data_IF_154993510666
#
_entry.id   IF_154993510666
#
_cell.length_a   1.000
_cell.length_b   1.000
_cell.length_c   1.000
_cell.angle_alpha   90.00
_cell.angle_beta   90.00
_cell.angle_gamma   90.00
#
_symmetry.space_group_name_H-M   'P 1'
#
loop_
_entity.id
_entity.type
_entity.pdbx_description
1 polymer ?
#
# COMPACT_ATOMS: atom_id res chain seq x y z
N UNK A 1 6.27 13.03 -9.72
CA UNK A 1 5.34 12.88 -11.10
C UNK A 1 4.03 13.40 -11.31
N UNK A 2 3.22 13.88 -10.41
CA UNK A 2 2.16 15.02 -10.40
C UNK A 2 2.65 16.51 -10.35
N UNK A 3 3.85 17.06 -9.82
CA UNK A 3 4.29 18.20 -9.79
C UNK A 3 4.87 18.51 -10.88
N UNK A 4 5.49 17.56 -11.87
CA UNK A 4 5.84 17.63 -12.92
C UNK A 4 5.44 18.05 -13.92
N UNK A 5 3.84 16.99 -14.09
CA UNK A 5 2.99 17.25 -14.84
C UNK A 5 1.72 18.77 -15.00
N UNK A 6 1.73 19.21 -13.36
CA UNK A 6 0.94 20.32 -13.31
C UNK A 6 1.77 21.57 -13.77
N UNK A 7 3.16 21.50 -13.48
CA UNK A 7 4.10 22.69 -14.12
C UNK A 7 4.07 22.83 -15.62
N UNK A 8 4.03 21.34 -16.23
CA UNK A 8 4.37 21.31 -17.70
C UNK A 8 3.24 21.51 -18.50
N UNK A 9 2.06 21.31 -17.97
CA UNK A 9 1.02 21.71 -18.31
C UNK A 9 0.89 23.30 -18.38
N UNK A 10 1.61 23.63 -17.33
CA UNK A 10 1.21 25.08 -17.49
C UNK A 10 2.77 26.16 -18.50
N UNK A 11 2.98 25.19 -19.26
CA UNK A 11 4.30 25.44 -20.17
C UNK A 11 5.50 25.85 -19.98
N UNK A 12 5.47 25.60 -18.55
CA UNK A 12 7.18 25.56 -18.06
C UNK A 12 8.02 24.24 -18.17
N UNK A 13 9.32 24.55 -18.50
CA UNK A 13 10.37 23.25 -18.78
C UNK A 13 10.61 22.44 -17.73
N UNK A 14 10.30 21.52 -17.29
CA UNK A 14 10.73 21.04 -16.26
C UNK A 14 11.26 19.37 -16.63
N UNK A 15 12.64 19.39 -15.41
CA UNK A 15 13.63 18.34 -15.65
C UNK A 15 13.49 17.28 -14.50
N UNK A 16 12.86 16.26 -14.64
CA UNK A 16 12.27 15.45 -13.66
C UNK A 16 13.57 14.44 -13.25
N UNK A 17 14.46 14.26 -12.24
CA UNK A 17 14.97 13.43 -11.57
C UNK A 17 14.52 12.39 -10.87
N UNK A 18 14.89 10.71 -11.40
CA UNK A 18 14.36 9.71 -10.99
C UNK A 18 15.53 8.80 -11.12
N UNK A 19 15.61 8.21 -9.95
CA UNK A 19 16.74 7.41 -9.38
C UNK A 19 16.81 6.34 -10.21
N UNK A 20 15.13 5.79 -10.46
CA UNK A 20 14.90 3.99 -11.23
C UNK A 20 15.21 4.68 -12.63
N UNK A 21 15.64 3.38 -13.30
CA UNK A 21 16.01 2.44 -12.70
C UNK A 21 17.57 1.82 -12.18
N UNK A 22 18.23 2.89 -12.00
CA UNK A 22 19.80 2.48 -11.82
C UNK A 22 19.95 2.30 -10.58
N UNK A 23 18.92 3.26 -9.50
CA UNK A 23 19.00 2.74 -8.06
C UNK A 23 17.41 1.85 -8.00
N UNK A 24 17.38 0.93 -6.68
CA UNK A 24 15.79 0.23 -6.31
C UNK A 24 15.82 0.36 -4.82
N UNK A 25 15.46 0.62 -4.49
CA UNK A 25 14.84 0.09 -2.89
C UNK A 25 14.00 -1.10 -2.91
N UNK A 26 14.16 -1.86 -1.74
CA UNK A 26 13.82 -2.88 -1.36
C UNK A 26 12.36 -3.42 -2.13
N UNK A 27 11.19 -2.12 -1.73
CA UNK A 27 10.21 -1.95 -2.19
C UNK A 27 9.25 -1.93 -3.54
N UNK A 28 10.60 -1.61 -4.27
CA UNK A 28 10.07 -1.24 -6.10
C UNK A 28 10.26 -2.48 -6.67
N UNK A 29 9.71 -2.74 -7.52
CA UNK A 29 9.65 -4.05 -8.10
C UNK A 29 9.46 -3.60 -10.06
N UNK A 30 9.46 -2.61 -10.08
CA UNK A 30 9.26 -1.95 -11.40
C UNK A 30 10.02 -0.59 -11.40
N UNK A 31 10.54 -0.09 -12.57
CA UNK A 31 11.25 1.31 -13.36
C UNK A 31 10.04 1.89 -13.34
N UNK A 32 8.91 1.63 -13.29
CA UNK A 32 8.01 2.78 -13.86
C UNK A 32 7.20 3.90 -12.56
N UNK A 33 7.32 4.99 -12.71
CA UNK A 33 6.74 6.30 -12.19
C UNK A 33 5.91 5.75 -11.09
N UNK A 34 5.33 6.14 -9.84
CA UNK A 34 4.40 5.99 -8.84
C UNK A 34 4.02 4.72 -8.77
N UNK A 35 4.82 3.91 -8.87
CA UNK A 35 4.66 2.42 -8.17
C UNK A 35 3.96 2.77 -7.20
N UNK A 36 3.31 1.21 -6.96
CA UNK A 36 2.15 1.82 -5.56
C UNK A 36 2.98 0.43 -4.50
N UNK A 37 3.53 0.74 -3.72
CA UNK A 37 4.82 -0.38 -3.44
C UNK A 37 3.80 -0.73 -2.08
N UNK A 38 2.95 -0.74 -1.19
CA UNK A 38 1.68 -1.60 -0.28
C UNK A 38 1.03 -1.59 -0.89
N UNK A 39 -0.02 -0.64 -1.21
CA UNK A 39 -1.84 -1.14 -1.64
C UNK A 39 -1.59 -0.66 -2.87
N UNK A 40 -2.51 -1.41 -3.71
CA UNK A 40 -3.56 -0.39 -4.93
C UNK A 40 -4.36 -0.23 -4.63
N UNK A 41 -5.14 0.33 -3.55
CA UNK A 41 -6.06 1.13 -3.03
C UNK A 41 -5.28 2.64 -2.97
N UNK A 42 -6.31 3.74 -3.21
CA UNK A 42 -5.77 5.14 -3.23
C UNK A 42 -7.30 5.47 -2.09
N UNK A 43 -7.66 4.45 -1.25
CA UNK A 43 -8.69 4.77 -0.54
C UNK A 43 -10.30 5.05 -1.19
N UNK A 44 -11.30 5.31 -0.06
CA UNK A 44 -12.43 5.51 -0.59
C UNK A 44 -12.74 6.44 -1.84
N UNK A 45 -13.53 6.28 -2.14
CA UNK A 45 -13.87 7.11 -3.58
C UNK A 45 -15.31 7.77 -3.32
N UNK A 46 -15.67 7.59 -2.49
CA UNK A 46 -17.15 8.58 -2.19
C UNK A 46 -16.96 10.06 -1.85
N UNK A 47 -18.09 10.83 -2.30
CA UNK A 47 -18.09 12.30 -2.17
C UNK A 47 -18.09 12.52 -0.68
N UNK A 48 -18.72 11.89 0.27
CA UNK A 48 -19.36 12.52 1.22
C UNK A 48 -18.36 12.27 2.17
N UNK A 49 -17.20 11.26 2.17
CA UNK A 49 -15.79 11.02 2.05
C UNK A 49 -14.84 11.94 2.54
N UNK A 50 -13.92 12.97 3.19
CA UNK A 50 -12.77 13.54 2.84
C UNK A 50 -12.14 13.80 1.92
N UNK A 51 -11.66 11.76 1.80
CA UNK A 51 -10.70 11.43 0.94
C UNK A 51 -11.03 11.48 -0.08
N UNK A 52 -12.23 11.11 -0.76
CA UNK A 52 -13.66 11.19 -1.81
C UNK A 52 -13.69 12.65 -2.18
N UNK A 53 -13.77 13.27 -1.79
CA UNK A 53 -13.42 14.78 -1.90
C UNK A 53 -12.76 15.24 -2.63
N UNK A 54 -11.41 15.18 -1.90
CA UNK A 54 -10.25 16.00 -2.25
C UNK A 54 -9.81 15.19 -3.79
N UNK A 55 -10.29 13.39 -3.65
CA UNK A 55 -9.94 12.92 -5.41
C UNK A 55 -10.74 13.84 -6.51
N UNK A 56 -11.70 14.64 -5.99
CA UNK A 56 -12.86 15.44 -7.15
C UNK A 56 -12.14 16.48 -7.44
N UNK A 57 -11.97 17.02 -6.23
CA UNK A 57 -10.88 18.34 -6.09
C UNK A 57 -9.90 18.49 -7.26
N UNK A 58 -8.95 17.21 -6.43
CA UNK A 58 -8.12 17.11 -7.77
C UNK A 58 -8.13 16.60 -9.37
N UNK A 59 -9.32 16.11 -9.48
CA UNK A 59 -9.88 16.14 -10.53
C UNK A 59 -10.22 17.30 -11.37
N UNK A 60 -11.12 18.27 -10.82
CA UNK A 60 -11.18 19.16 -11.34
C UNK A 60 -9.71 19.99 -11.34
N UNK A 61 -8.62 20.04 -11.05
CA UNK A 61 -7.16 20.53 -11.25
C UNK A 61 -6.41 19.85 -12.77
N UNK A 62 -6.74 18.21 -13.15
CA UNK A 62 -6.17 17.72 -13.93
C UNK A 62 -5.30 16.85 -13.67
N UNK A 63 -5.86 16.51 -12.17
CA UNK A 63 -4.90 15.59 -11.65
C UNK A 63 -4.10 14.30 -12.86
N UNK A 64 -3.15 14.21 -12.58
CA UNK A 64 -2.29 13.04 -13.57
C UNK A 64 -2.62 11.89 -12.49
N UNK A 65 -2.20 12.07 -11.65
CA UNK A 65 -2.57 10.55 -10.35
C UNK A 65 -4.19 9.93 -10.79
N UNK A 66 -5.24 11.17 -10.58
CA UNK A 66 -6.35 10.47 -10.86
C UNK A 66 -6.85 10.12 -12.08
N UNK A 67 -6.68 11.17 -13.18
CA UNK A 67 -6.96 10.65 -14.81
C UNK A 67 -5.84 9.11 -14.59
N UNK A 68 -5.03 8.83 -14.24
CA UNK A 68 -4.95 7.24 -14.80
C UNK A 68 -5.23 6.09 -13.85
N UNK A 69 -5.35 6.65 -12.43
CA UNK A 69 -5.92 5.31 -11.54
C UNK A 69 -7.62 5.46 -11.81
N UNK A 70 -8.25 6.50 -12.45
CA UNK A 70 -9.90 6.63 -13.17
C UNK A 70 -9.62 5.47 -14.51
N UNK A 71 -8.45 5.50 -15.32
CA UNK A 71 -7.88 4.45 -16.36
C UNK A 71 -7.67 3.46 -16.19
N UNK A 72 -7.28 3.22 -15.00
CA UNK A 72 -6.94 1.36 -14.27
C UNK A 72 -7.75 1.33 -13.30
N UNK A 73 -8.72 1.62 -12.94
CA UNK A 73 -9.77 0.86 -11.95
C UNK A 73 -10.01 -0.01 -11.81
N UNK A 74 -9.58 -0.82 -10.84
CA UNK A 74 -10.43 -1.89 -10.57
C UNK A 74 -11.55 -2.44 -9.85
N UNK A 75 -12.15 -2.87 -9.76
CA UNK A 75 -13.48 -3.45 -8.50
C UNK A 75 -13.10 -3.49 -7.48
N UNK A 76 -13.09 -2.55 -6.10
CA UNK A 76 -13.03 -2.85 -5.13
C UNK A 76 -13.93 -2.09 -4.13
N UNK A 77 -15.41 -2.48 -3.94
CA UNK A 77 -16.57 -1.41 -3.15
C UNK A 77 -16.46 -0.36 -3.55
N UNK A 78 -16.23 0.61 -2.41
CA UNK A 78 -16.23 1.76 -2.23
C UNK A 78 -14.88 2.47 -2.34
N UNK A 79 -13.69 1.94 -2.94
CA UNK A 79 -12.77 2.22 -2.64
C UNK A 79 -12.05 2.79 -4.07
N UNK A 80 -11.41 3.63 -4.33
CA UNK A 80 -10.35 3.83 -5.95
C UNK A 80 -9.40 2.89 -5.72
N UNK A 81 -9.33 1.64 -6.28
CA UNK A 81 -8.13 0.83 -6.68
C UNK A 81 -8.24 0.63 -7.82
N UNK A 82 -6.71 0.57 -8.18
CA UNK A 82 -6.62 0.31 -9.62
C UNK A 82 -5.63 -0.99 -9.60
N UNK A 83 -5.67 -1.37 -11.29
CA UNK A 83 -4.24 -2.28 -11.85
C UNK A 83 -3.24 -1.61 -11.55
N UNK A 84 -2.11 -2.22 -10.82
CA UNK A 84 -1.01 -1.68 -9.95
C UNK A 84 0.02 -1.22 -10.91
N UNK A 85 -0.02 -2.21 -11.80
CA UNK A 85 0.98 -2.11 -12.75
C UNK A 85 0.59 -1.58 -14.39
N UNK A 86 -0.75 -1.28 -14.58
CA UNK A 86 -0.93 -0.24 -15.48
C UNK A 86 -1.28 0.78 -15.17
N UNK A 87 -1.52 1.07 -13.71
CA UNK A 87 -1.56 2.50 -12.95
C UNK A 87 -0.08 3.28 -13.32
N UNK A 88 1.05 2.46 -12.49
CA UNK A 88 2.42 3.13 -12.79
C UNK A 88 2.68 3.30 -14.48
N UNK A 89 2.68 2.16 -15.31
CA UNK A 89 2.88 2.21 -16.45
C UNK A 89 2.09 3.50 -17.21
N UNK A 90 0.81 3.35 -16.94
CA UNK A 90 0.39 4.79 -17.50
C UNK A 90 0.74 6.18 -16.98
N UNK A 91 1.39 6.67 -15.53
CA UNK A 91 1.60 7.47 -15.07
C UNK A 91 2.59 7.44 -15.88
N UNK A 92 3.54 6.77 -16.37
CA UNK A 92 5.32 6.85 -16.96
C UNK A 92 4.79 7.16 -18.40
N UNK A 93 4.61 6.60 -19.14
CA UNK A 93 3.82 6.82 -20.66
C UNK A 93 3.80 8.30 -20.80
N UNK A 94 2.25 8.49 -19.91
CA UNK A 94 2.66 10.20 -19.69
C UNK A 94 3.36 10.88 -19.62
N UNK A 95 4.09 10.92 -18.43
CA UNK A 95 5.28 11.90 -18.08
C UNK A 95 6.53 11.87 -19.14
N UNK A 96 6.63 10.92 -19.65
CA UNK A 96 8.06 10.56 -20.12
C UNK A 96 7.51 11.07 -21.90
N UNK A 97 6.03 11.30 -22.22
CA UNK A 97 6.08 11.79 -23.85
C UNK A 97 5.35 13.14 -23.29
N UNK A 98 5.53 13.50 -22.16
CA UNK A 98 5.14 15.13 -22.56
C UNK A 98 6.04 16.15 -23.04
N UNK A 99 5.88 17.12 -23.62
CA UNK A 99 7.09 17.47 -24.01
C UNK A 99 7.69 19.03 -23.16
N UNK A 100 7.56 19.28 -22.64
CA UNK A 100 8.07 20.08 -21.59
C UNK A 100 8.67 19.17 -20.47
N UNK A 101 8.53 18.04 -20.18
CA UNK A 101 9.38 17.60 -18.89
C UNK A 101 10.27 16.00 -19.99
N UNK A 102 10.97 16.80 -19.30
CA UNK A 102 12.55 15.85 -19.41
C UNK A 102 13.16 15.11 -18.50
N UNK A 103 12.96 13.81 -18.84
CA UNK A 103 13.35 12.81 -17.57
C UNK A 103 14.72 12.27 -17.15
N UNK A 104 15.60 12.61 -16.34
CA UNK A 104 17.10 12.29 -15.93
C UNK A 104 17.60 10.99 -15.19
N UNK A 105 17.69 9.68 -15.64
CA UNK A 105 17.57 8.98 -14.65
C UNK A 105 19.28 9.04 -13.68
N UNK A 106 18.88 9.01 -12.35
CA UNK A 106 20.15 8.57 -11.64
C UNK A 106 19.51 9.08 -10.14
N UNK A 107 20.46 8.51 -8.96
CA UNK A 107 19.81 9.18 -7.67
C UNK A 107 20.73 10.51 -7.66
N UNK A 108 19.93 11.27 -7.54
CA UNK A 108 20.16 12.91 -6.42
C UNK A 108 20.73 12.35 -5.40
N UNK A 109 22.01 12.86 -4.97
CA UNK A 109 22.07 13.00 -3.71
C UNK A 109 22.72 14.35 -3.19
N UNK A 110 22.40 15.54 -3.59
CA UNK A 110 22.49 16.68 -3.81
C UNK A 110 21.66 17.67 -3.62
N UNK A 111 20.99 18.97 -3.49
CA UNK A 111 19.97 19.56 -3.75
C UNK A 111 20.99 20.48 -5.11
N UNK A 112 20.05 20.43 -6.32
CA UNK A 112 20.95 21.44 -7.18
C UNK A 112 20.16 22.94 -6.64
N UNK A 113 21.03 23.99 -7.74
CA UNK A 113 20.60 25.28 -7.19
C UNK A 113 19.15 25.92 -8.50
N UNK A 114 18.54 26.59 -7.90
CA UNK A 114 17.83 26.84 -8.34
C UNK A 114 15.98 27.22 -7.97
N UNK A 115 15.12 26.65 -8.51
CA UNK A 115 13.92 26.20 -8.20
C UNK A 115 13.22 24.88 -8.11
N UNK A 116 13.33 24.41 -7.08
CA UNK A 116 13.72 22.82 -6.84
C UNK A 116 12.29 22.37 -6.00
N UNK A 117 12.09 21.13 -6.46
CA UNK A 117 10.54 20.44 -5.49
C UNK A 117 11.11 18.95 -5.47
N UNK A 118 11.21 18.85 -4.36
CA UNK A 118 12.21 17.87 -4.08
C UNK A 118 10.51 17.03 -3.57
N UNK A 119 10.13 15.92 -4.62
CA UNK A 119 8.93 15.37 -4.23
C UNK A 119 9.36 13.03 -4.33
N UNK A 120 10.32 12.97 -3.32
CA UNK A 120 10.67 11.92 -4.10
C UNK A 120 9.93 10.73 -2.82
N UNK A 121 9.32 11.62 -2.36
CA UNK A 121 8.30 10.18 -1.38
C UNK A 121 8.56 9.58 -0.20
N UNK A 122 7.95 8.68 0.10
CA UNK A 122 8.56 7.95 1.76
C UNK A 122 9.62 7.24 1.66
N UNK A 123 9.80 6.82 0.46
CA UNK A 123 10.80 5.99 -0.31
C UNK A 123 12.65 6.79 -0.64
N UNK A 124 12.52 8.15 -0.06
CA UNK A 124 13.35 8.51 -0.23
C UNK A 124 15.13 7.91 0.21
N UNK A 125 16.05 7.51 -1.19
CA UNK A 125 17.30 6.97 -0.96
C UNK A 125 18.25 7.44 0.38
N UNK A 126 18.84 6.96 0.84
CA UNK A 126 19.56 7.29 2.08
C UNK A 126 20.74 8.52 1.83
N UNK A 127 21.42 8.79 0.83
CA UNK A 127 21.69 9.61 0.76
C UNK A 127 21.18 10.81 -0.21
N UNK A 128 20.42 11.25 -0.42
CA UNK A 128 19.28 11.66 -0.33
C UNK A 128 18.79 12.87 1.10
N UNK A 129 18.50 11.57 1.73
CA UNK A 129 18.22 12.02 2.87
C UNK A 129 18.74 12.24 4.03
N UNK A 130 20.46 11.73 4.11
CA UNK A 130 21.51 12.65 4.46
C UNK A 130 21.58 14.05 4.60
N UNK A 131 21.69 14.24 2.70
CA UNK A 131 21.63 15.50 2.53
C UNK A 131 21.14 16.37 2.81
N UNK A 132 19.38 16.12 3.42
CA UNK A 132 18.02 16.73 3.74
C UNK A 132 18.34 17.24 4.95
N UNK A 133 18.74 16.05 5.84
CA UNK A 133 19.00 15.65 7.37
C UNK A 133 19.93 17.03 7.47
N UNK A 134 21.25 17.15 6.93
CA UNK A 134 21.90 18.35 7.11
C UNK A 134 21.36 19.55 7.07
N UNK A 135 20.39 19.99 5.96
CA UNK A 135 19.54 21.29 5.67
C UNK A 135 18.77 21.17 7.26
N UNK A 136 18.18 20.03 7.58
CA UNK A 136 17.27 20.74 8.57
C UNK A 136 17.57 20.67 9.51
N UNK A 137 18.88 20.31 9.90
CA UNK A 137 19.75 19.87 11.25
C UNK A 137 19.14 18.81 12.27
N UNK A 138 19.44 18.66 13.53
CA UNK A 138 19.15 17.59 14.35
C UNK A 138 17.93 17.06 14.90
N UNK A 139 16.93 18.29 14.09
CA UNK A 139 15.46 17.61 14.54
C UNK A 139 14.85 16.78 13.60
N UNK A 140 15.32 16.49 12.45
CA UNK A 140 15.20 15.53 11.57
C UNK A 140 15.60 14.25 11.25
N UNK A 141 15.30 13.12 12.30
CA UNK A 141 15.19 12.15 12.14
C UNK A 141 13.91 11.12 12.10
N UNK A 142 12.92 11.65 11.49
CA UNK A 142 11.89 10.92 10.86
C UNK A 142 12.03 10.19 10.14
N UNK A 143 11.75 8.82 11.12
CA UNK A 143 11.86 7.68 10.05
C UNK A 143 10.51 7.08 10.56
N UNK A 144 9.83 6.20 9.86
CA UNK A 144 8.59 5.33 10.13
C UNK A 144 8.85 3.82 9.36
N UNK A 145 8.53 3.01 10.19
CA UNK A 145 8.62 1.47 8.87
C UNK A 145 7.15 1.24 8.89
N UNK A 146 7.15 0.72 7.67
CA UNK A 146 5.78 0.33 6.56
C UNK A 146 5.87 -0.77 5.93
N UNK A 147 4.83 -2.07 6.13
CA UNK A 147 4.87 -3.13 6.26
C UNK A 147 3.64 -3.43 4.57
N UNK A 148 4.24 -4.17 3.48
CA UNK A 148 3.36 -4.56 2.53
C UNK A 148 2.60 -5.49 3.04
N UNK A 149 1.78 -5.79 2.20
CA UNK A 149 0.70 -7.16 2.33
C UNK A 149 1.15 -8.03 1.19
N UNK A 150 0.88 -9.33 1.46
CA UNK A 150 1.46 -10.66 0.71
C UNK A 150 -0.02 -10.30 -0.07
N UNK A 151 0.77 -10.99 -1.64
CA UNK A 151 -0.27 -10.96 -2.94
C UNK A 151 -0.12 -12.45 -2.98
N UNK A 152 -1.54 -13.38 -3.40
CA UNK A 152 -1.78 -14.58 -4.00
C UNK A 152 -2.15 -14.75 -5.52
N UNK A 153 -2.09 -15.54 -5.84
CA UNK A 153 -2.89 -16.13 -6.68
C UNK A 153 -4.61 -16.12 -7.02
N UNK A 154 -5.35 -16.15 -7.52
CA UNK A 154 -6.42 -15.73 -7.50
C UNK A 154 -7.04 -17.82 -8.09
N UNK A 155 -6.46 -18.09 -8.61
CA UNK A 155 -6.99 -19.47 -8.76
C UNK A 155 -6.03 -20.88 -7.49
N UNK A 156 -5.19 -20.24 -7.13
CA UNK A 156 -5.09 -20.98 -5.67
C UNK A 156 -5.86 -20.95 -4.32
N UNK A 157 -6.79 -19.56 -4.35
CA UNK A 157 -7.80 -19.53 -3.53
C UNK A 157 -8.61 -20.93 -3.64
N UNK A 158 -9.03 -21.64 -2.13
CA UNK A 158 -10.02 -22.30 -2.22
C UNK A 158 -11.55 -21.57 -2.23
N UNK A 159 -12.07 -21.29 -3.34
CA UNK A 159 -13.29 -20.70 -2.74
C UNK A 159 -14.88 -21.54 -2.61
N UNK A 160 -14.64 -22.72 -2.02
CA UNK A 160 -15.29 -23.74 -1.12
C UNK A 160 -15.38 -23.01 0.48
N UNK A 161 -14.14 -22.69 0.72
CA UNK A 161 -14.20 -22.27 2.05
C UNK A 161 -14.53 -20.88 1.84
N UNK A 162 -14.86 -19.99 0.64
CA UNK A 162 -14.44 -18.83 1.08
C UNK A 162 -15.92 -18.17 -0.13
N UNK A 163 -16.03 -16.84 -0.09
CA UNK A 163 -17.37 -16.32 -0.61
C UNK A 163 -17.27 -14.75 -1.30
N UNK A 164 -17.64 -14.54 -2.32
CA UNK A 164 -17.55 -13.53 -2.81
C UNK A 164 -18.45 -12.10 -2.14
N UNK A 165 -18.48 -11.29 -1.45
CA UNK A 165 -19.31 -10.22 -0.49
C UNK A 165 -18.94 -9.45 -0.57
N UNK A 166 -19.96 -7.88 -0.05
CA UNK A 166 -19.31 -6.78 -0.30
C UNK A 166 -19.86 -6.41 1.59
N UNK A 167 -19.24 -5.64 2.76
CA UNK A 167 -19.68 -5.09 3.97
C UNK A 167 -20.77 -4.72 3.74
N UNK A 168 -21.99 -5.26 4.69
CA UNK A 168 -23.36 -4.77 4.43
C UNK A 168 -23.65 -4.68 3.51
N UNK A 169 -23.64 -5.27 2.46
CA UNK A 169 -24.08 -5.51 1.01
C UNK A 169 -24.29 -4.46 0.28
N UNK A 170 -23.06 -3.39 0.68
CA UNK A 170 -23.26 -1.90 -0.18
C UNK A 170 -21.99 -2.20 -1.16
N UNK A 171 -22.38 -1.75 -2.29
CA UNK A 171 -21.75 -1.31 -3.90
C UNK A 171 -21.45 -3.23 -4.01
N UNK A 172 -20.30 -3.66 -4.78
CA UNK A 172 -20.30 -4.88 -5.75
C UNK A 172 -19.58 -5.97 -5.28
N UNK A 173 -20.14 -7.01 -4.96
CA UNK A 173 -19.27 -8.25 -4.36
C UNK A 173 -18.13 -8.53 -4.66
N UNK A 174 -16.98 -7.53 -4.37
CA UNK A 174 -15.80 -7.09 -5.14
C UNK A 174 -14.53 -7.86 -4.02
N UNK A 175 -14.81 -8.22 -2.97
CA UNK A 175 -14.11 -9.17 -1.91
C UNK A 175 -14.31 -10.41 -1.79
N UNK A 176 -12.93 -11.27 -2.02
CA UNK A 176 -13.22 -12.33 -1.39
C UNK A 176 -13.05 -12.73 -0.35
N UNK A 177 -14.27 -12.88 0.76
CA UNK A 177 -14.17 -13.01 1.88
C UNK A 177 -13.74 -14.64 2.73
N UNK A 178 -12.35 -14.68 3.36
CA UNK A 178 -12.07 -16.04 3.94
C UNK A 178 -12.37 -16.32 5.27
N UNK A 179 -13.39 -16.72 5.88
CA UNK A 179 -13.86 -16.95 7.56
C UNK A 179 -13.07 -18.00 8.21
N UNK A 180 -12.92 -17.88 9.30
CA UNK A 180 -12.57 -18.77 10.26
C UNK A 180 -13.71 -18.91 11.24
N UNK A 181 -13.48 -20.25 11.99
CA UNK A 181 -14.29 -20.47 13.02
C UNK A 181 -12.97 -19.59 14.45
N UNK A 182 -14.02 -20.21 15.57
CA UNK A 182 -13.07 -19.93 17.01
C UNK A 182 -11.98 -20.72 17.07
N UNK A 183 -11.89 -21.69 16.93
CA UNK A 183 -10.64 -22.78 17.19
C UNK A 183 -10.04 -22.36 16.12
N UNK A 184 -10.14 -21.95 14.95
CA UNK A 184 -9.36 -21.58 13.73
C UNK A 184 -8.41 -20.57 13.80
N UNK A 185 -9.30 -19.12 14.39
CA UNK A 185 -8.70 -18.28 14.56
C UNK A 185 -7.90 -18.22 15.95
N UNK A 186 -8.04 -19.33 17.03
CA UNK A 186 -7.60 -19.19 18.13
C UNK A 186 -5.61 -19.75 17.62
N UNK A 187 -6.41 -20.67 16.92
CA UNK A 187 -5.03 -21.70 16.73
C UNK A 187 -4.15 -20.37 15.90
N UNK A 188 -4.85 -20.08 14.65
CA UNK A 188 -4.09 -18.92 13.86
C UNK A 188 -3.06 -17.80 14.64
N UNK A 189 -3.86 -17.21 15.51
CA UNK A 189 -3.69 -15.71 16.45
C UNK A 189 -2.46 -16.30 17.42
N UNK A 190 -2.50 -17.91 17.40
CA UNK A 190 -1.30 -18.00 18.25
C UNK A 190 -0.10 -18.63 18.07
N UNK A 191 -0.35 -18.68 16.32
CA UNK A 191 1.02 -18.96 15.44
C UNK A 191 1.51 -17.41 14.66
N UNK A 192 0.56 -16.99 14.70
CA UNK A 192 0.94 -15.36 14.37
C UNK A 192 1.58 -14.96 15.20
N UNK A 193 1.43 -14.80 16.59
CA UNK A 193 1.78 -13.78 17.67
C UNK A 193 3.48 -14.44 17.78
N UNK A 194 3.37 -16.07 17.61
CA UNK A 194 4.87 -16.67 17.92
C UNK A 194 5.59 -16.59 16.62
N UNK A 195 5.17 -16.37 15.44
CA UNK A 195 5.73 -16.27 14.46
C UNK A 195 7.27 -15.85 14.41
N UNK A 196 8.46 -16.08 13.67
CA UNK A 196 9.34 -15.60 13.17
C UNK A 196 9.65 -14.14 12.59
N UNK A 197 10.07 -13.53 13.29
CA UNK A 197 9.68 -11.94 11.97
C UNK A 197 11.55 -11.85 11.73
N UNK A 198 11.73 -11.16 10.57
CA UNK A 198 12.60 -10.40 9.74
C UNK A 198 13.37 -9.65 10.95
N UNK A 199 14.70 -9.40 10.80
CA UNK A 199 15.62 -8.78 11.30
C UNK A 199 15.25 -7.38 10.57
N UNK A 200 14.77 -6.13 11.21
CA UNK A 200 15.15 -4.87 10.71
C UNK A 200 16.07 -4.33 11.29
N UNK A 201 17.04 -3.74 11.03
CA UNK A 201 18.21 -2.71 11.77
C UNK A 201 17.44 -1.53 11.81
N UNK A 202 17.02 -1.11 13.47
CA UNK A 202 16.41 0.11 14.33
C UNK A 202 15.35 -0.13 13.76
N UNK A 203 14.81 -1.01 13.77
CA UNK A 203 13.12 -1.45 13.81
C UNK A 203 12.91 -1.32 15.39
N UNK A 204 11.78 -0.49 16.06
CA UNK A 204 11.58 -0.67 17.40
C UNK A 204 9.57 -0.61 17.02
N UNK A 205 9.04 -1.02 17.89
CA UNK A 205 8.12 -1.26 17.70
C UNK A 205 7.18 0.14 17.98
N UNK A 206 7.30 0.88 18.12
CA UNK A 206 6.83 2.61 18.89
C UNK A 206 7.13 3.22 17.56
N UNK A 207 8.20 2.36 16.38
CA UNK A 207 8.26 3.53 15.27
C UNK A 207 6.99 2.93 14.28
N UNK A 208 6.26 2.40 14.02
CA UNK A 208 5.65 1.34 13.23
C UNK A 208 4.26 2.83 13.39
N UNK A 209 4.00 3.32 11.99
CA UNK A 209 2.52 4.06 11.85
C UNK A 209 1.15 2.72 11.90
N UNK A 210 0.62 3.49 12.56
CA UNK A 210 -1.01 3.14 12.95
C UNK A 210 -1.56 2.87 12.31
N UNK A 211 -1.86 3.25 11.07
CA UNK A 211 -2.62 3.22 9.64
C UNK A 211 -1.54 1.76 8.97
N UNK A 212 -0.27 1.70 8.95
CA UNK A 212 0.10 0.21 8.07
C UNK A 212 1.08 -0.44 9.21
N UNK A 213 -0.12 -0.78 10.42
CA UNK A 213 0.84 -1.98 11.58
C UNK A 213 0.42 -2.99 10.97
N UNK A 214 2.30 -3.94 10.98
CA UNK A 214 1.95 -5.27 10.70
C UNK A 214 0.89 -5.81 11.78
N UNK A 215 0.09 -6.90 11.25
CA UNK A 215 -0.79 -7.96 11.49
C UNK A 215 -0.35 -8.22 12.77
N UNK A 216 1.03 -9.17 12.82
CA UNK A 216 1.56 -9.84 14.38
C UNK A 216 1.45 -8.48 15.54
N UNK A 217 1.77 -7.55 15.07
CA UNK A 217 2.14 -6.31 16.02
C UNK A 217 0.83 -6.09 16.43
N UNK A 218 -0.04 -5.89 15.86
CA UNK A 218 -1.74 -6.11 15.91
C UNK A 218 -1.79 -7.16 16.97
N UNK A 219 -2.00 -8.20 16.76
CA UNK A 219 -2.44 -9.48 17.08
C UNK A 219 -1.61 -9.54 18.75
N UNK A 220 -0.39 -8.87 18.88
CA UNK A 220 0.48 -8.90 20.39
C UNK A 220 -0.39 -7.90 20.90
N UNK A 221 -0.99 -6.94 20.41
CA UNK A 221 -1.87 -5.64 21.73
C UNK A 221 -2.96 -6.86 22.02
N UNK A 222 -3.62 -8.13 21.87
CA UNK A 222 -4.66 -8.63 22.38
C UNK A 222 -5.45 -9.69 21.65
N UNK A 223 -5.65 -10.52 21.96
CA UNK A 223 -6.28 -11.82 21.23
C UNK A 223 -7.40 -10.94 20.74
N UNK A 224 -8.60 -9.93 20.43
CA UNK A 224 -9.40 -9.49 20.45
C UNK A 224 -9.21 -8.66 19.10
N UNK A 225 -7.95 -8.23 18.88
CA UNK A 225 -7.72 -6.94 18.33
C UNK A 225 -7.80 -6.93 17.07
N UNK A 226 -7.44 -8.10 16.35
CA UNK A 226 -7.28 -8.35 14.97
C UNK A 226 -9.47 -8.58 14.38
N UNK A 227 -9.93 -8.90 15.66
CA UNK A 227 -11.78 -9.30 15.43
C UNK A 227 -12.25 -8.06 15.20
N UNK A 228 -11.54 -6.26 15.65
CA UNK A 228 -12.12 -5.31 15.89
C UNK A 228 -11.42 -4.25 14.84
N UNK A 229 -10.66 -5.21 14.39
CA UNK A 229 -9.65 -4.59 12.93
C UNK A 229 -9.69 -4.84 11.73
N UNK A 230 -8.31 -5.71 11.11
CA UNK A 230 -8.31 -6.20 9.99
C UNK A 230 -9.42 -7.56 9.42
N UNK A 231 -9.49 -8.42 10.83
CA UNK A 231 -10.50 -9.56 10.60
C UNK A 231 -11.66 -9.18 11.00
N UNK A 232 -12.16 -8.24 11.26
CA UNK A 232 -13.63 -7.99 11.50
C UNK A 232 -14.64 -8.91 11.16
N UNK A 233 -15.20 -9.41 11.36
CA UNK A 233 -16.71 -10.17 10.44
C UNK A 233 -17.69 -9.34 10.50
N UNK A 234 -18.09 -8.44 11.27
CA UNK A 234 -19.56 -7.82 10.95
C UNK A 234 -19.82 -7.23 10.08
N UNK A 235 -21.18 -7.35 9.46
CA UNK A 235 -21.49 -6.84 7.93
C UNK A 235 -21.06 -7.96 6.81
N UNK A 236 -20.56 -9.04 7.14
CA UNK A 236 -20.49 -10.17 6.31
C UNK A 236 -21.05 -11.65 6.61
N UNK A 237 -22.19 -11.62 6.18
CA UNK A 237 -22.75 -12.59 6.19
C UNK A 237 -22.83 -13.86 5.63
N UNK A 238 -22.36 -14.68 5.88
CA UNK A 238 -21.26 -16.02 5.10
C UNK A 238 -22.68 -16.56 4.71
N UNK A 239 -22.73 -16.97 3.44
CA UNK A 239 -24.14 -17.14 2.52
C UNK A 239 -24.89 -18.82 2.75
N UNK A 240 -23.77 -19.69 3.21
CA UNK A 240 -24.07 -21.11 3.44
C UNK A 240 -24.14 -20.92 5.02
N UNK A 241 -24.11 -20.18 5.93
CA UNK A 241 -24.89 -20.45 7.59
C UNK A 241 -25.78 -19.01 7.85
N UNK A 242 -25.90 -17.86 6.67
CA UNK A 242 -26.64 -16.64 7.22
C UNK A 242 -26.27 -15.99 8.36
N UNK A 243 -25.39 -16.43 8.94
CA UNK A 243 -24.55 -15.89 10.28
C UNK A 243 -22.98 -14.89 9.62
N UNK A 244 -22.81 -14.32 10.52
CA UNK A 244 -21.24 -13.61 10.80
C UNK A 244 -20.34 -14.87 11.48
N UNK A 245 -19.31 -15.11 10.24
CA UNK A 245 -18.27 -15.61 10.76
C UNK A 245 -17.37 -15.60 12.47
N UNK A 246 -16.53 -16.08 13.08
CA UNK A 246 -15.87 -15.85 14.13
C UNK A 246 -14.76 -14.35 13.43
N UNK A 247 -14.23 -15.03 12.52
CA UNK A 247 -13.12 -13.76 12.17
C UNK A 247 -13.30 -14.14 10.79
N UNK A 248 -12.66 -12.61 9.77
CA UNK A 248 -13.14 -12.96 8.33
C UNK A 248 -11.62 -12.02 7.73
N UNK A 249 -10.57 -12.61 6.95
CA UNK A 249 -9.84 -12.38 5.88
C UNK A 249 -10.58 -11.99 4.88
N UNK A 250 -10.15 -10.69 4.32
CA UNK A 250 -10.85 -10.00 3.01
C UNK A 250 -9.29 -10.17 1.67
N UNK A 251 -10.08 -10.61 0.76
CA UNK A 251 -8.57 -10.07 -0.13
C UNK A 251 -9.60 -9.50 -1.38
N UNK A 252 -8.31 -8.39 -2.01
CA UNK A 252 -8.81 -7.70 -2.82
C UNK A 252 -7.88 -8.12 -4.26
N UNK A 253 -8.63 -7.60 -5.32
CA UNK A 253 -7.99 -7.62 -6.85
C UNK A 253 -7.28 -6.84 -6.79
N UNK A 254 -6.01 -7.13 -7.72
CA UNK A 254 -4.92 -5.99 -7.15
C UNK A 254 -3.87 -5.96 -9.09
N UNK A 255 -4.72 -6.94 -9.79
CA UNK A 255 -5.05 -6.68 -11.58
C UNK A 255 -6.35 -6.53 -11.82
N UNK A 256 -6.82 -6.30 -13.16
CA UNK A 256 -7.80 -5.91 -13.97
C UNK A 256 -8.34 -7.28 -14.16
N UNK A 257 -7.14 -8.34 -14.48
CA UNK A 257 -8.05 -9.46 -15.19
C UNK A 257 -8.02 -10.26 -14.07
N UNK A 258 -8.12 -9.69 -12.49
CA UNK A 258 -8.53 -10.39 -11.28
C UNK A 258 -7.81 -11.74 -10.90
N UNK A 259 -6.62 -11.68 -11.76
CA UNK A 259 -5.49 -12.98 -11.23
C UNK A 259 -4.59 -13.20 -10.15
N UNK A 260 -4.39 -12.11 -9.23
CA UNK A 260 -4.12 -11.48 -7.81
C UNK A 260 -5.02 -10.97 -7.04
N UNK A 261 -4.94 -11.43 -6.14
CA UNK A 261 -5.14 -10.99 -4.70
C UNK A 261 -4.19 -10.21 -3.80
N UNK A 262 -4.43 -9.30 -3.13
CA UNK A 262 -4.42 -8.81 -1.76
C UNK A 262 -4.41 -8.74 -0.96
N UNK A 263 -4.22 -9.64 0.15
CA UNK A 263 -4.63 -9.90 1.70
C UNK A 263 -4.60 -8.30 2.20
N UNK A 264 -5.92 -8.22 2.79
CA UNK A 264 -6.43 -6.47 2.85
C UNK A 264 -6.20 -6.38 4.49
N UNK A 265 -5.16 -5.43 4.82
CA UNK A 265 -4.63 -5.16 6.37
C UNK A 265 -3.80 -6.48 6.83
N UNK A 266 -3.17 -6.96 6.13
CA UNK A 266 -2.02 -8.53 6.62
C UNK A 266 -0.75 -8.03 6.31
N UNK A 267 -0.14 -6.27 6.30
CA UNK A 267 1.32 -5.90 5.86
C UNK A 267 1.58 -6.54 7.30
N UNK A 268 2.90 -7.35 6.94
CA UNK A 268 3.65 -8.11 7.80
C UNK A 268 5.00 -7.67 7.38
N UNK A 269 5.94 -8.05 8.83
CA UNK A 269 7.69 -8.38 8.76
C UNK A 269 7.83 -9.68 9.00
N UNK A 270 7.07 -10.24 9.30
CA UNK A 270 7.09 -11.57 9.19
C UNK A 270 8.10 -12.49 8.17
N UNK A 271 8.83 -13.44 8.79
CA UNK A 271 10.11 -14.44 7.29
C UNK A 271 8.93 -14.84 6.67
N UNK A 272 9.77 -14.75 5.22
CA UNK A 272 8.69 -15.44 4.54
C UNK A 272 8.29 -16.71 4.36
N UNK A 273 9.37 -17.73 5.02
CA UNK A 273 8.66 -19.27 5.17
C UNK A 273 7.87 -19.29 6.52
N UNK A 274 7.54 -17.97 7.50
CA UNK A 274 6.55 -17.71 8.62
C UNK A 274 5.31 -17.32 8.10
N UNK A 275 5.11 -16.30 6.74
CA UNK A 275 3.93 -15.90 6.26
C UNK A 275 3.27 -17.13 5.28
N UNK A 276 4.43 -18.02 4.60
CA UNK A 276 3.21 -19.04 4.04
C UNK A 276 2.49 -20.06 4.95
N UNK A 277 4.04 -20.28 6.26
CA UNK A 277 3.46 -21.41 7.16
C UNK A 277 1.72 -20.84 8.02
N UNK A 278 1.99 -19.55 8.16
CA UNK A 278 1.13 -18.80 9.40
C UNK A 278 -0.16 -18.53 8.63
N UNK A 279 -0.25 -17.83 7.10
CA UNK A 279 -1.26 -17.50 6.35
C UNK A 279 -2.05 -18.40 5.69
N UNK A 280 -1.38 -19.75 5.42
CA UNK A 280 -1.96 -21.07 5.27
C UNK A 280 -2.76 -21.95 5.94
N UNK A 281 -3.15 -21.00 7.41
CA UNK A 281 -3.74 -21.66 8.50
C UNK A 281 -5.20 -21.44 7.94
N UNK A 282 -5.50 -20.14 7.55
CA UNK A 282 -6.91 -19.57 7.10
C UNK A 282 -7.39 -20.58 5.89
N UNK A 283 -8.50 -21.37 6.06
CA UNK A 283 -9.21 -21.96 5.22
C UNK A 283 -9.17 -22.19 3.77
N UNK A 284 -9.04 -21.36 3.47
CA UNK A 284 -9.92 -20.72 2.00
C UNK A 284 -8.29 -20.39 1.60
N UNK A 285 -6.98 -20.20 2.17
CA UNK A 285 -5.36 -20.17 1.47
C UNK A 285 -4.97 -21.33 2.08
N UNK A 286 -5.16 -22.35 2.52
CA UNK A 286 -4.25 -23.39 2.62
C UNK A 286 -3.51 -24.18 1.61
N UNK A 287 -3.95 -24.15 0.57
CA UNK A 287 -2.84 -24.51 -0.62
C UNK A 287 -2.39 -22.96 -1.65
N UNK A 288 -2.98 -21.90 -0.60
CA UNK A 288 -2.41 -20.21 -1.76
C UNK A 288 -0.57 -20.09 -2.19
N UNK A 289 -1.01 -20.16 -3.41
CA UNK A 289 0.27 -19.33 -3.96
C UNK A 289 0.53 -18.13 -3.83
N UNK A 290 1.74 -17.99 -2.76
CA UNK A 290 1.88 -16.44 -2.67
C UNK A 290 2.80 -16.25 -4.22
N UNK A 291 2.71 -14.97 -4.47
CA UNK A 291 3.24 -14.66 -5.95
C UNK A 291 3.90 -13.01 -5.47
N UNK A 292 3.76 -12.60 -4.12
CA UNK A 292 4.62 -11.68 -3.49
C UNK A 292 4.62 -11.90 -1.41
N UNK A 293 5.77 -11.99 -1.04
CA UNK A 293 5.16 -12.09 0.14
C UNK A 293 5.44 -10.51 0.69
N UNK A 294 4.96 -10.16 1.99
CA UNK A 294 4.45 -8.73 2.51
C UNK A 294 6.46 -8.72 3.00
N UNK A 295 6.77 -7.20 2.47
CA UNK A 295 7.71 -6.88 3.31
C UNK A 295 7.90 -5.62 3.85
N UNK A 296 8.99 -5.45 5.04
CA UNK A 296 9.51 -4.13 5.84
C UNK A 296 10.02 -3.08 4.67
N UNK A 297 9.50 -1.85 4.85
CA UNK A 297 11.03 -0.90 4.36
C UNK A 297 10.95 0.56 5.17
N UNK A 298 11.72 1.06 5.54
CA UNK A 298 11.73 2.38 6.11
C UNK A 298 11.55 3.62 5.15
N UNK A 299 10.42 4.04 5.58
CA UNK A 299 9.77 5.52 5.23
C UNK A 299 10.88 6.46 5.66
N UNK A 300 10.90 7.99 5.00
CA UNK A 300 11.41 8.88 5.24
C UNK A 300 10.29 9.76 5.66
N UNK A 301 9.60 10.85 6.64
CA UNK A 301 8.94 12.18 6.54
C UNK A 301 9.71 13.05 7.01
N UNK A 302 8.91 14.49 6.62
CA UNK A 302 9.44 15.66 7.55
C UNK A 302 8.82 16.51 8.61
N UNK A 303 9.03 16.21 9.87
CA UNK A 303 8.19 17.12 10.51
C UNK A 303 7.94 18.49 10.41
N UNK A 304 6.88 18.98 9.83
CA UNK A 304 7.08 19.82 8.97
C UNK A 304 6.20 20.96 9.79
N UNK A 305 5.62 20.37 11.09
CA UNK A 305 5.13 21.71 11.50
C UNK A 305 6.29 22.96 12.46
N UNK A 306 7.77 21.80 12.32
CA UNK A 306 8.94 22.29 12.89
C UNK A 306 9.86 22.70 12.18
N UNK A 307 9.66 22.01 10.98
CA UNK A 307 11.21 22.18 10.68
C UNK A 307 10.80 23.37 9.48
N UNK A 308 9.12 23.56 8.48
CA UNK A 308 8.92 24.88 7.48
C UNK A 308 8.51 25.78 8.38
N UNK A 309 9.18 27.26 7.24
CA UNK A 309 8.71 28.23 8.15
C UNK A 309 7.49 28.64 7.49
N UNK A 310 6.79 29.31 8.66
CA UNK A 310 5.45 30.06 8.35
C UNK A 310 5.26 30.79 7.41
N UNK A 311 5.09 30.53 6.11
CA UNK A 311 4.86 31.55 4.35
C UNK A 311 3.23 30.94 3.94
#
# INVERSE_FOLDING_TARGET
SEAAWQLAQRGIQVELREMKPEKMTPAHTTEYFAELCCSNSLRGAALENAVGLLKEELRRLDSLILQCADATRVEAGGALAVDRHGFARLVTEKVRSHPNITVIPGEVTEIPEGEVIIASGPLTSDALAETLQGLLGEHSDLHFFDAAAPLVSAESVDMEHAWMGSRYDKGTDDYVNCPMNQEEYDAFWKELTTAQEAEVHGFEDSMVFEGCMPVEVMARRGHDTLLYGPLKSRGLDDPRTGRWPYAVVQLRRDNAEGSVYNLVGFQTHLKFPEQRRVFSMIPALHNAEFLRYGVMHRNTFLDSPRLLDRY
#
